data_IF_214624132511
#
_entry.id   IF_214624132511
#
_cell.length_a   1.000
_cell.length_b   1.000
_cell.length_c   1.000
_cell.angle_alpha   90.00
_cell.angle_beta   90.00
_cell.angle_gamma   90.00
#
_symmetry.space_group_name_H-M   'P 1'
#
loop_
_entity.id
_entity.type
_entity.pdbx_description
1 polymer ?
#
# COMPACT_ATOMS: atom_id res chain seq x y z
N UNK A 1 -12.68 -15.80 20.08
CA UNK A 1 -12.42 -14.42 21.11
C UNK A 1 -11.09 -14.04 20.45
N UNK A 2 -11.30 -12.99 19.76
CA UNK A 2 -9.95 -12.20 19.78
C UNK A 2 -9.21 -11.72 20.43
N UNK A 3 -7.98 -12.10 20.29
CA UNK A 3 -6.63 -11.78 20.97
C UNK A 3 -6.34 -10.30 20.80
N UNK A 4 -6.08 -9.28 21.76
CA UNK A 4 -5.42 -7.81 21.27
C UNK A 4 -4.22 -8.03 21.17
N UNK A 5 -3.66 -7.08 20.57
CA UNK A 5 -2.01 -6.44 20.95
C UNK A 5 -2.52 -5.63 22.51
N UNK A 6 -1.28 -6.89 23.19
CA UNK A 6 -0.90 -5.83 24.68
C UNK A 6 -0.86 -4.80 24.05
N UNK A 7 -1.68 -3.80 24.98
CA UNK A 7 -1.23 -1.77 24.81
C UNK A 7 -0.78 -1.45 26.03
N UNK A 8 -0.51 -0.40 26.30
CA UNK A 8 -0.02 0.68 26.86
C UNK A 8 -0.06 1.84 26.87
N UNK A 9 -0.19 2.80 27.90
CA UNK A 9 0.08 4.08 27.81
C UNK A 9 1.47 4.36 27.55
N UNK A 10 2.25 5.43 26.48
CA UNK A 10 3.16 5.97 26.35
C UNK A 10 4.08 4.64 25.06
N UNK A 11 3.29 4.03 24.74
CA UNK A 11 3.84 3.08 23.82
C UNK A 11 3.48 3.56 22.36
N UNK A 12 3.78 3.86 21.25
CA UNK A 12 3.72 3.43 19.66
C UNK A 12 2.78 1.78 19.78
N UNK A 13 1.79 2.47 18.67
CA UNK A 13 1.42 1.70 18.20
C UNK A 13 1.38 1.73 16.26
N UNK A 14 1.23 0.56 15.56
CA UNK A 14 0.56 0.56 14.10
C UNK A 14 -0.68 0.26 14.36
N UNK A 15 -1.38 0.79 13.75
CA UNK A 15 -2.99 0.76 13.65
C UNK A 15 -3.61 0.52 12.15
N UNK A 16 -4.16 -0.54 12.06
CA UNK A 16 -5.25 -0.38 10.46
C UNK A 16 -6.12 0.93 10.33
N UNK A 17 -5.84 1.71 9.18
CA UNK A 17 -7.15 2.87 9.12
C UNK A 17 -8.40 2.45 8.35
N UNK A 18 -9.13 2.16 9.06
CA UNK A 18 -10.64 1.72 8.63
C UNK A 18 -10.88 2.78 7.14
N UNK A 19 -10.25 3.60 7.31
CA UNK A 19 -10.98 4.72 5.39
C UNK A 19 -10.08 4.48 4.60
N UNK A 20 -9.02 3.84 4.48
CA UNK A 20 -8.90 3.02 3.42
C UNK A 20 -9.65 1.80 2.52
N UNK A 21 -10.53 2.26 2.39
CA UNK A 21 -11.82 1.11 1.55
C UNK A 21 -12.01 0.09 2.29
N UNK A 22 -12.19 -0.39 3.29
CA UNK A 22 -12.27 -1.50 4.17
C UNK A 22 -13.35 -1.68 5.27
N UNK A 23 -13.89 -0.62 5.48
CA UNK A 23 -14.83 -0.84 7.10
C UNK A 23 -16.23 -1.39 6.59
N UNK A 24 -15.42 -2.85 7.13
CA UNK A 24 -16.67 -4.33 7.68
C UNK A 24 -16.75 -5.08 7.51
N UNK A 25 -16.06 -6.28 6.55
CA UNK A 25 -16.34 -6.96 5.79
C UNK A 25 -15.31 -7.70 5.74
N UNK A 26 -14.05 -7.65 6.19
CA UNK A 26 -12.87 -8.55 6.29
C UNK A 26 -12.41 -8.80 7.69
N UNK A 27 -11.71 -10.19 7.97
CA UNK A 27 -11.36 -10.13 9.24
C UNK A 27 -9.31 -9.42 9.07
N UNK A 28 -9.22 -8.69 10.45
CA UNK A 28 -7.81 -8.40 10.17
C UNK A 28 -6.33 -8.88 9.72
N UNK A 29 -6.88 -10.27 9.16
CA UNK A 29 -5.73 -10.84 9.24
C UNK A 29 -5.72 -11.17 7.26
N UNK A 30 -7.02 -11.01 7.41
CA UNK A 30 -7.34 -11.21 5.42
C UNK A 30 -6.72 -9.53 4.84
N UNK A 31 -6.87 -8.82 5.81
CA UNK A 31 -6.65 -7.38 5.35
C UNK A 31 -4.95 -7.03 5.24
N UNK A 32 -4.48 -7.74 5.98
CA UNK A 32 -3.15 -7.67 6.20
C UNK A 32 -2.53 -8.65 5.26
N UNK A 33 -2.87 -9.91 4.95
CA UNK A 33 -2.76 -10.52 3.73
C UNK A 33 -3.00 -9.64 2.35
N UNK A 34 -3.76 -8.82 2.12
CA UNK A 34 -4.23 -7.84 0.84
C UNK A 34 -2.92 -7.01 0.48
N UNK A 35 -1.38 -6.97 1.63
CA UNK A 35 -0.12 -6.19 1.55
C UNK A 35 0.56 -6.95 0.25
N UNK A 36 0.20 -8.04 -0.20
CA UNK A 36 0.58 -9.04 -1.33
C UNK A 36 0.79 -8.16 -2.16
N UNK A 37 -0.16 -7.15 -2.26
CA UNK A 37 -0.74 -6.60 -3.48
C UNK A 37 0.08 -4.92 -3.09
N UNK A 38 0.70 -4.15 -4.08
CA UNK A 38 0.78 -2.60 -4.35
C UNK A 38 0.04 -2.18 -3.10
N UNK A 39 -0.24 -0.94 -2.30
CA UNK A 39 -1.05 -0.42 -1.61
C UNK A 39 -2.64 -1.43 -1.56
N UNK A 40 -2.55 -2.52 -0.91
CA UNK A 40 -3.30 -3.53 -0.50
C UNK A 40 -4.59 -3.88 -2.04
N UNK A 41 -3.67 -3.35 -3.46
CA UNK A 41 -4.33 -3.50 -4.64
C UNK A 41 -4.59 -2.04 -5.23
N UNK A 42 -4.38 -1.04 -4.63
CA UNK A 42 -4.79 0.22 -5.00
C UNK A 42 -3.31 0.94 -5.36
N UNK A 43 -3.18 1.08 -6.25
CA UNK A 43 -2.03 1.70 -7.37
C UNK A 43 -1.41 3.07 -6.98
N UNK A 44 -2.98 4.06 -5.92
CA UNK A 44 -2.74 5.31 -5.96
C UNK A 44 -1.82 5.66 -3.99
N UNK A 45 -2.63 4.52 -3.12
CA UNK A 45 -2.18 4.19 -1.92
C UNK A 45 -1.01 4.53 -0.80
N UNK A 46 -1.12 5.42 -0.03
CA UNK A 46 0.72 6.04 0.49
C UNK A 46 0.21 4.84 1.62
N UNK A 47 1.66 4.72 2.28
CA UNK A 47 1.51 3.90 3.64
C UNK A 47 0.80 4.43 5.04
N UNK A 48 0.40 6.04 4.90
CA UNK A 48 0.08 6.51 6.04
C UNK A 48 -1.68 7.06 5.66
N UNK A 49 -2.26 6.69 4.41
CA UNK A 49 -3.88 6.02 4.33
C UNK A 49 -4.04 4.64 4.16
N UNK A 50 -3.24 3.77 4.60
CA UNK A 50 -3.57 2.30 5.34
C UNK A 50 -3.09 2.46 6.66
N UNK A 51 -2.10 2.74 7.02
CA UNK A 51 -1.89 3.01 8.54
C UNK A 51 -1.76 4.26 9.48
N UNK A 52 -2.09 3.87 10.58
CA UNK A 52 -2.52 4.79 11.55
C UNK A 52 -1.06 4.74 12.60
N UNK A 53 -0.16 5.43 12.85
CA UNK A 53 0.93 5.46 13.36
C UNK A 53 0.72 6.15 14.81
N UNK A 54 0.49 6.14 15.90
CA UNK A 54 0.18 6.84 16.99
C UNK A 54 0.69 6.25 18.55
N UNK A 55 0.86 7.57 19.10
CA UNK A 55 1.17 7.42 20.72
C UNK A 55 0.22 6.76 21.70
N UNK A 56 -0.20 5.74 22.50
CA UNK A 56 -1.37 5.74 23.82
C UNK A 56 -1.45 6.62 24.70
N UNK A 57 -2.48 7.39 25.02
CA UNK A 57 -2.46 8.15 26.02
C UNK A 57 -3.09 7.38 26.76
N UNK A 58 -4.02 6.73 26.54
CA UNK A 58 -5.34 5.82 27.58
C UNK A 58 -5.60 4.81 26.83
N UNK A 59 -5.50 3.46 27.27
CA UNK A 59 -6.36 1.92 26.83
C UNK A 59 -7.30 1.74 27.52
N UNK A 60 -8.44 1.17 26.97
CA UNK A 60 -10.11 1.21 27.67
C UNK A 60 -10.38 -0.34 27.17
N UNK A 61 -11.40 -1.08 27.30
CA UNK A 61 -11.68 -2.65 27.28
C UNK A 61 -11.80 -2.66 25.38
N UNK A 62 -12.10 -1.86 24.67
CA UNK A 62 -12.48 -2.00 23.11
C UNK A 62 -11.75 -1.06 22.84
N UNK A 63 -11.65 -0.09 23.23
CA UNK A 63 -10.85 1.37 22.28
C UNK A 63 -9.92 1.65 23.14
N UNK A 64 -9.15 2.65 22.65
CA UNK A 64 -7.83 3.62 23.37
C UNK A 64 -8.19 4.75 22.69
N UNK A 65 -7.29 5.55 23.60
CA UNK A 65 -6.76 7.17 23.28
C UNK A 65 -5.50 7.35 22.79
N UNK A 66 -4.77 7.97 21.06
CA UNK A 66 -3.89 8.34 21.19
C UNK A 66 -3.60 9.91 21.08
N UNK A 67 -1.99 10.31 20.98
CA UNK A 67 -1.68 11.52 19.71
C UNK A 67 -1.37 11.01 18.66
N UNK A 68 -2.11 11.34 17.83
CA UNK A 68 -0.92 11.10 15.75
C UNK A 68 0.26 11.39 15.79
N UNK A 69 0.69 10.06 15.45
CA UNK A 69 2.42 10.87 15.12
C UNK A 69 1.90 11.74 13.87
N UNK A 70 2.21 13.36 13.72
CA UNK A 70 1.91 13.92 13.16
C UNK A 70 3.41 14.11 11.93
N UNK A 71 2.98 13.65 10.72
CA UNK A 71 3.66 13.98 9.80
C UNK A 71 3.50 15.25 8.96
N UNK A 72 2.31 16.04 9.30
CA UNK A 72 1.70 17.41 9.08
C UNK A 72 1.00 17.42 8.52
N UNK A 73 -0.21 16.39 8.64
CA UNK A 73 -1.23 16.34 8.16
C UNK A 73 -3.16 15.90 8.80
N UNK A 74 -2.49 16.03 10.46
CA UNK A 74 -3.20 16.43 11.58
C UNK A 74 -3.32 17.68 12.35
N UNK A 75 -4.25 17.86 12.87
CA UNK A 75 -4.38 18.75 13.88
C UNK A 75 -3.74 18.61 15.20
N UNK A 76 -3.39 17.37 15.48
CA UNK A 76 -2.38 17.19 16.36
C UNK A 76 -3.62 16.61 17.87
N UNK A 77 -5.00 16.93 17.23
CA UNK A 77 -5.33 16.33 18.09
C UNK A 77 -5.44 14.74 18.49
N UNK A 78 -5.86 14.52 20.01
CA UNK A 78 -6.10 13.12 20.58
C UNK A 78 -6.86 12.37 19.63
N UNK A 79 -6.84 11.27 18.87
CA UNK A 79 -7.73 10.70 18.52
C UNK A 79 -8.21 9.29 19.19
N UNK A 80 -9.45 8.81 19.04
CA UNK A 80 -9.95 8.07 19.57
C UNK A 80 -10.10 6.66 18.68
N UNK A 81 -9.55 5.31 18.95
CA UNK A 81 -9.40 4.50 17.79
C UNK A 81 -9.79 2.97 18.37
N UNK A 82 -10.34 1.88 17.78
CA UNK A 82 -10.50 0.52 18.08
C UNK A 82 -9.46 -1.19 18.62
N UNK A 83 -9.48 -0.94 19.51
CA UNK A 83 -8.04 -2.19 19.66
C UNK A 83 -7.69 -3.08 18.73
N UNK A 84 -9.32 -3.94 17.65
CA UNK A 84 -9.14 -4.49 17.43
C UNK A 84 -8.31 -4.20 16.11
N UNK A 85 -7.85 -2.55 15.70
CA UNK A 85 -7.34 -2.42 14.35
C UNK A 85 -5.71 -2.32 14.71
N UNK A 86 -5.51 -2.87 16.42
CA UNK A 86 -4.07 -2.44 16.18
C UNK A 86 -2.90 -3.87 15.81
N UNK A 87 -1.99 -3.73 14.64
CA UNK A 87 -1.05 -4.62 14.25
C UNK A 87 -0.23 -4.54 15.10
N UNK A 88 0.55 -3.99 15.95
CA UNK A 88 1.61 -3.87 16.59
C UNK A 88 1.51 -3.01 17.34
N UNK A 89 2.41 -2.92 18.47
CA UNK A 89 3.01 -1.85 19.74
C UNK A 89 4.41 -2.03 19.85
N UNK A 90 5.06 -1.31 20.09
CA UNK A 90 6.34 -0.86 20.50
C UNK A 90 6.64 0.33 21.68
N UNK A 91 7.37 0.00 22.58
CA UNK A 91 8.01 1.20 23.03
C UNK A 91 8.84 2.22 22.18
N UNK A 92 9.34 1.96 21.39
CA UNK A 92 9.76 2.62 20.61
C UNK A 92 9.30 2.81 19.65
N UNK A 93 9.27 4.40 19.11
CA UNK A 93 8.76 4.78 17.39
C UNK A 93 9.45 4.92 16.21
N UNK A 94 10.49 4.73 16.82
CA UNK A 94 11.17 3.81 15.34
C UNK A 94 11.16 2.58 14.98
N UNK A 95 10.86 1.56 15.92
CA UNK A 95 10.27 -0.08 15.10
C UNK A 95 8.97 0.16 14.56
N UNK A 96 8.08 1.06 15.30
CA UNK A 96 6.61 1.16 14.38
C UNK A 96 6.85 1.73 12.81
N UNK A 97 8.07 2.59 12.77
CA UNK A 97 8.31 3.13 11.85
C UNK A 97 8.51 2.19 10.57
N UNK A 98 9.48 0.85 11.19
CA UNK A 98 10.28 0.22 10.25
C UNK A 98 9.05 -0.41 9.94
N UNK A 99 8.33 -0.92 10.96
CA UNK A 99 7.32 -2.33 10.66
C UNK A 99 6.25 -1.40 9.46
N UNK A 100 5.92 -0.48 10.12
CA UNK A 100 4.62 0.43 8.82
C UNK A 100 5.60 0.49 7.41
N UNK A 101 6.79 0.46 6.82
CA UNK A 101 7.47 0.91 5.93
C UNK A 101 7.50 -0.47 4.88
N UNK A 102 8.40 -1.69 5.97
CA UNK A 102 8.37 -2.61 5.77
C UNK A 102 6.58 -3.51 5.07
N UNK A 103 5.81 -3.37 5.83
CA UNK A 103 4.82 -4.02 5.72
C UNK A 103 4.10 -2.84 3.99
N UNK A 104 4.24 -1.74 3.80
CA UNK A 104 4.18 -1.07 2.77
C UNK A 104 4.79 -1.83 1.54
N UNK A 105 6.40 -1.79 1.85
CA UNK A 105 7.15 -2.12 0.86
C UNK A 105 6.83 -3.66 0.08
N UNK A 106 6.42 -4.51 1.16
CA UNK A 106 6.04 -6.31 0.85
C UNK A 106 5.28 -6.10 -0.76
N UNK A 107 4.14 -5.61 -0.87
CA UNK A 107 3.46 -5.41 -1.96
C UNK A 107 4.13 -4.87 -3.40
N UNK A 108 4.60 -3.41 -3.22
CA UNK A 108 5.12 -2.71 -4.08
C UNK A 108 6.41 -3.03 -4.82
N UNK A 109 7.41 -4.04 -3.85
CA UNK A 109 8.35 -5.08 -4.23
C UNK A 109 7.98 -5.97 -5.45
N UNK A 110 7.10 -6.76 -4.58
CA UNK A 110 6.14 -8.09 -5.58
C UNK A 110 5.42 -7.32 -6.83
N UNK A 111 4.97 -6.20 -6.72
CA UNK A 111 4.22 -5.68 -7.83
C UNK A 111 5.24 -5.45 -9.13
N UNK A 112 6.55 -4.67 -8.53
CA UNK A 112 7.09 -4.12 -9.12
C UNK A 112 8.13 -5.27 -9.95
N UNK A 113 8.39 -6.61 -9.70
CA UNK A 113 9.48 -7.89 -9.68
C UNK A 113 8.22 -8.44 -11.13
N UNK A 114 6.94 -8.82 -10.60
CA UNK A 114 5.84 -8.86 -11.66
C UNK A 114 6.07 -7.94 -12.99
N UNK A 115 6.09 -6.84 -13.00
CA UNK A 115 6.13 -5.71 -13.97
C UNK A 115 7.24 -5.79 -14.70
N UNK A 116 8.18 -5.71 -14.15
CA UNK A 116 9.57 -5.76 -14.58
C UNK A 116 9.56 -7.49 -15.35
N UNK A 117 8.96 -8.72 -15.01
CA UNK A 117 8.92 -9.71 -15.84
C UNK A 117 8.50 -9.90 -16.68
N UNK A 118 7.55 -9.49 -16.53
CA UNK A 118 6.40 -9.09 -17.72
C UNK A 118 6.78 -8.65 -18.69
N UNK A 119 7.18 -7.20 -18.35
CA UNK A 119 8.27 -6.29 -19.26
C UNK A 119 9.20 -7.46 -20.49
N UNK A 120 9.98 -7.67 -19.69
CA UNK A 120 11.09 -8.73 -19.92
C UNK A 120 10.20 -9.61 -21.15
N UNK A 121 9.36 -10.71 -20.55
CA UNK A 121 8.74 -11.50 -21.37
C UNK A 121 7.95 -10.46 -22.78
N UNK A 122 7.14 -9.58 -22.71
CA UNK A 122 6.47 -9.19 -23.86
C UNK A 122 7.00 -8.36 -24.52
N UNK A 123 8.12 -7.52 -24.39
CA UNK A 123 9.13 -6.66 -24.92
C UNK A 123 9.45 -7.45 -26.31
N UNK A 124 9.81 -8.25 -26.68
CA UNK A 124 9.75 -8.92 -28.01
C UNK A 124 8.83 -9.12 -29.24
N UNK A 125 7.43 -9.25 -28.55
CA UNK A 125 6.85 -9.66 -29.12
C UNK A 125 5.98 -8.00 -29.13
N UNK A 126 6.17 -7.31 -28.72
CA UNK A 126 5.85 -5.82 -28.85
C UNK A 126 6.71 -5.32 -30.12
N UNK A 127 8.26 -5.50 -29.50
CA UNK A 127 9.50 -5.24 -30.97
C UNK A 127 8.45 -5.40 -32.26
N UNK A 128 8.68 -6.46 -32.38
CA UNK A 128 7.89 -7.59 -33.86
C UNK A 128 6.74 -7.03 -34.16
N UNK A 129 5.57 -6.93 -33.20
CA UNK A 129 4.81 -6.44 -34.00
C UNK A 129 4.37 -4.85 -33.86
N UNK A 130 5.09 -3.81 -33.21
CA UNK A 130 5.19 -2.80 -33.91
C UNK A 130 5.99 -2.80 -35.34
N UNK A 131 6.88 -3.29 -35.52
CA UNK A 131 8.04 -3.64 -36.43
C UNK A 131 6.82 -4.16 -37.73
N UNK A 132 6.21 -4.55 -37.46
CA UNK A 132 5.07 -5.31 -38.74
C UNK A 132 3.98 -3.85 -38.93
N UNK A 133 3.71 -3.65 -37.66
CA UNK A 133 2.73 -2.34 -37.86
C UNK A 133 3.33 -1.10 -38.85
N UNK A 134 4.17 -0.57 -38.77
CA UNK A 134 5.38 0.31 -38.92
C UNK A 134 5.49 -0.02 -40.41
N UNK A 135 5.46 -1.21 -40.93
CA UNK A 135 5.83 -1.82 -42.39
C UNK A 135 4.37 -1.62 -43.21
N UNK A 136 3.17 -1.67 -42.46
CA UNK A 136 1.74 -1.58 -42.82
C UNK A 136 1.68 -0.58 -43.28
N UNK A 137 2.15 0.40 -42.38
CA UNK A 137 1.67 2.32 -42.00
C UNK A 137 2.73 2.62 -43.66
N UNK A 138 3.93 2.12 -43.62
CA UNK A 138 4.78 2.73 -44.92
C UNK A 138 3.79 2.37 -46.13
N UNK A 139 4.05 0.95 -46.24
CA UNK A 139 3.02 0.07 -47.64
C UNK A 139 1.46 0.87 -47.97
N UNK A 140 0.36 1.57 -47.06
CA UNK A 140 -0.78 2.35 -47.02
C UNK A 140 -0.39 3.37 -47.83
N UNK A 141 0.92 4.46 -47.22
CA UNK A 141 1.30 5.60 -47.82
C UNK A 141 2.56 6.11 -48.38
N UNK A 142 2.37 5.26 -49.96
CA UNK A 142 3.58 5.57 -50.78
C UNK A 142 4.36 6.54 -51.24
N UNK A 143 2.71 7.61 -51.45
CA UNK A 143 3.47 8.98 -51.09
C UNK A 143 4.30 9.98 -50.13
N UNK A 144 4.02 9.42 -49.15
CA UNK A 144 5.01 9.88 -47.83
C UNK A 144 5.71 9.22 -47.72
N UNK A 145 5.99 8.00 -47.91
CA UNK A 145 7.40 6.92 -47.33
C UNK A 145 8.23 6.82 -48.95
N UNK A 146 7.73 7.18 -50.16
CA UNK A 146 8.86 6.76 -51.61
C UNK A 146 8.71 5.16 -51.60
N UNK A 147 7.50 4.67 -51.40
CA UNK A 147 7.30 3.03 -52.06
C UNK A 147 7.14 3.07 -53.23
N UNK A 148 7.70 2.52 -54.51
CA UNK A 148 7.24 2.38 -55.70
C UNK A 148 5.89 1.78 -56.12
N UNK A 149 4.90 2.04 -56.72
CA UNK A 149 4.04 1.90 -57.21
C UNK A 149 4.16 0.38 -57.75
#
# INVERSE_FOLDING_TARGET
MTTFVDIKPGQWVLAWQPTAFLAGEHEMAEALEGLRFGGAGWTYVKAGDLFAVHQITKVMPKTYKAMPYADGTEDGSEVRDYRAAVIAASANWAEIIRLCDTLFAIGREADDAIEAEAARLIAPFEKATREAAVAKVRAALPHHFGGAA
#
